data_IF_666561808827
#
_entry.id   IF_666561808827
#
_cell.length_a   1.000
_cell.length_b   1.000
_cell.length_c   1.000
_cell.angle_alpha   90.00
_cell.angle_beta   90.00
_cell.angle_gamma   90.00
#
_symmetry.space_group_name_H-M   'P 1'
#
loop_
_entity.id
_entity.type
_entity.pdbx_description
1 polymer ?
#
# COMPACT_ATOMS: atom_id res chain seq x y z
N UNK A 1 -1.19 12.71 -5.18
CA UNK A 1 -2.18 13.77 -4.36
C UNK A 1 -1.26 14.79 -3.90
N UNK A 2 -1.88 16.07 -3.69
CA UNK A 2 -1.33 17.26 -3.03
C UNK A 2 -0.95 17.44 -1.99
N UNK A 3 -0.43 18.09 -1.17
CA UNK A 3 -0.26 18.58 0.27
C UNK A 3 -1.93 19.09 0.85
N UNK A 4 -2.48 19.61 -0.48
CA UNK A 4 -3.95 20.60 0.42
C UNK A 4 -5.62 19.31 0.32
N UNK A 5 -4.67 17.98 -0.10
CA UNK A 5 -5.94 17.26 -0.42
C UNK A 5 -6.54 16.77 0.99
N UNK A 6 -7.86 16.65 1.31
CA UNK A 6 -8.27 16.39 2.63
C UNK A 6 -7.87 14.57 3.13
N UNK A 7 -7.30 13.91 2.22
CA UNK A 7 -7.00 12.88 2.84
C UNK A 7 -5.78 12.28 3.58
N UNK A 8 -4.85 14.23 3.39
CA UNK A 8 -3.24 14.38 3.23
C UNK A 8 -3.75 14.13 4.85
N UNK A 9 -4.21 14.44 5.67
CA UNK A 9 -4.50 14.61 7.16
C UNK A 9 -4.19 13.53 7.53
N UNK A 10 -5.05 12.63 6.93
CA UNK A 10 -5.24 10.82 7.62
C UNK A 10 -4.51 10.15 7.26
N UNK A 11 -3.91 10.40 5.80
CA UNK A 11 -2.80 9.54 5.41
C UNK A 11 -1.72 10.01 6.21
N UNK A 12 -1.03 11.09 6.68
CA UNK A 12 0.14 11.51 6.79
C UNK A 12 0.11 11.19 8.40
N UNK A 13 -0.76 11.40 9.29
CA UNK A 13 -1.51 10.15 10.53
C UNK A 13 -0.89 8.81 10.37
N UNK A 14 -1.80 8.19 9.43
CA UNK A 14 -1.20 6.85 9.91
C UNK A 14 0.30 6.14 8.82
N UNK A 15 0.90 6.99 8.43
CA UNK A 15 2.40 7.06 7.84
C UNK A 15 2.79 7.32 9.22
N UNK A 16 2.83 8.17 9.71
CA UNK A 16 3.63 8.18 11.23
C UNK A 16 3.63 7.63 11.87
N UNK A 17 2.37 7.11 12.14
CA UNK A 17 2.20 5.66 13.62
C UNK A 17 2.98 4.47 13.34
N UNK A 18 2.54 4.39 11.76
CA UNK A 18 3.52 3.06 11.18
C UNK A 18 4.86 3.38 11.38
N UNK A 19 6.13 4.43 11.45
CA UNK A 19 6.96 4.67 11.38
C UNK A 19 7.41 5.08 12.84
N UNK A 20 6.25 5.30 13.91
CA UNK A 20 6.64 5.39 15.45
C UNK A 20 7.27 6.93 15.53
N UNK A 21 6.42 7.70 14.50
CA UNK A 21 6.87 9.59 14.83
C UNK A 21 5.76 9.68 15.44
N UNK A 22 5.84 11.04 16.06
CA UNK A 22 5.04 11.64 16.65
C UNK A 22 3.42 12.09 15.58
N UNK A 23 2.04 11.97 15.88
CA UNK A 23 1.54 11.83 14.98
C UNK A 23 0.95 13.17 14.22
N UNK A 24 1.50 14.41 14.46
CA UNK A 24 1.65 15.51 13.55
C UNK A 24 3.09 15.60 12.60
N UNK A 25 3.71 14.64 12.84
CA UNK A 25 5.28 14.74 12.20
C UNK A 25 5.57 14.96 10.57
N UNK A 26 4.53 13.66 10.28
CA UNK A 26 4.06 13.86 8.60
C UNK A 26 3.21 14.85 7.90
N UNK A 27 2.70 15.62 9.01
CA UNK A 27 1.49 16.24 7.99
C UNK A 27 2.33 17.78 7.45
N UNK A 28 2.06 18.05 6.28
CA UNK A 28 2.79 19.20 5.68
C UNK A 28 2.52 20.35 6.29
N UNK A 29 3.61 21.51 6.43
CA UNK A 29 3.56 22.40 7.05
C UNK A 29 3.08 23.63 6.26
N UNK A 30 2.75 24.91 6.05
CA UNK A 30 2.80 26.01 5.21
C UNK A 30 3.89 25.39 4.16
N UNK A 31 2.81 25.37 3.13
CA UNK A 31 2.74 25.00 1.92
C UNK A 31 4.04 25.61 0.94
N UNK A 32 5.21 24.68 0.80
CA UNK A 32 6.61 24.86 0.53
C UNK A 32 7.01 25.82 -0.37
N UNK A 33 7.51 26.62 -0.71
CA UNK A 33 7.62 27.41 -1.96
C UNK A 33 8.14 26.99 -2.78
N UNK A 34 7.34 27.27 -4.28
CA UNK A 34 7.29 26.30 -5.71
C UNK A 34 9.08 25.91 -5.69
N UNK A 35 9.53 24.67 -5.87
CA UNK A 35 10.74 23.94 -6.15
C UNK A 35 11.68 23.97 -4.73
N UNK A 36 11.24 24.06 -3.49
CA UNK A 36 11.69 23.85 -1.83
C UNK A 36 11.73 22.33 -1.77
N UNK A 37 12.94 21.58 -1.32
CA UNK A 37 12.98 20.58 -1.25
C UNK A 37 12.20 20.14 -0.08
N UNK A 38 11.53 18.50 -0.39
CA UNK A 38 10.60 17.96 0.85
C UNK A 38 11.31 18.07 2.07
N UNK A 39 11.03 18.43 3.23
CA UNK A 39 11.22 18.31 4.24
C UNK A 39 11.80 16.88 4.98
N UNK A 40 12.97 16.85 5.24
CA UNK A 40 13.72 15.86 5.41
C UNK A 40 13.64 14.81 7.18
N UNK A 41 12.40 13.98 7.42
CA UNK A 41 13.02 13.35 8.43
C UNK A 41 13.83 11.78 8.61
N UNK A 42 14.49 12.00 9.93
CA UNK A 42 15.52 10.36 10.22
C UNK A 42 14.84 10.05 11.04
N UNK A 43 14.51 8.68 10.96
CA UNK A 43 14.19 8.09 12.21
C UNK A 43 15.53 6.54 12.33
N UNK A 44 16.15 6.62 13.47
CA UNK A 44 16.99 5.77 13.62
C UNK A 44 16.31 4.60 14.16
N UNK A 45 16.81 3.65 13.43
CA UNK A 45 16.33 2.17 14.30
C UNK A 45 17.15 1.31 14.57
N UNK A 46 18.18 0.87 15.46
CA UNK A 46 19.35 0.85 16.04
C UNK A 46 19.37 -0.88 15.73
N UNK A 47 18.33 -1.47 15.85
CA UNK A 47 17.86 -3.24 15.65
C UNK A 47 17.17 -3.70 14.61
N UNK A 48 17.38 -2.23 13.49
CA UNK A 48 16.16 -2.59 12.62
C UNK A 48 16.96 -3.88 11.45
N UNK A 49 16.55 -4.87 10.95
CA UNK A 49 16.42 -5.88 10.15
C UNK A 49 16.40 -4.96 8.67
N UNK A 50 15.63 -4.02 8.83
CA UNK A 50 15.61 -3.18 6.85
C UNK A 50 15.94 -1.61 7.46
N UNK A 51 15.78 -1.04 6.42
CA UNK A 51 15.98 0.53 6.22
C UNK A 51 14.72 0.55 4.79
N UNK A 52 13.87 2.13 5.22
CA UNK A 52 13.10 2.44 4.13
C UNK A 52 13.45 3.84 4.00
N UNK A 53 12.90 4.04 2.64
CA UNK A 53 12.67 5.54 2.55
C UNK A 53 11.14 5.82 1.96
N UNK A 54 11.10 6.53 2.65
CA UNK A 54 9.25 7.13 2.49
C UNK A 54 9.50 8.55 1.49
N UNK A 55 9.12 8.53 0.24
CA UNK A 55 8.94 10.23 -0.80
C UNK A 55 7.51 10.52 -0.49
N UNK A 56 6.74 11.50 -0.05
CA UNK A 56 5.89 12.12 0.13
C UNK A 56 6.82 13.42 -0.53
N UNK A 57 5.17 14.12 -1.49
CA UNK A 57 5.64 15.38 -2.14
C UNK A 57 6.00 16.86 -1.04
N UNK A 58 5.98 16.41 -0.06
CA UNK A 58 6.28 17.26 1.32
C UNK A 58 7.51 16.97 2.44
N UNK A 59 7.76 15.80 2.21
CA UNK A 59 8.70 15.11 3.53
C UNK A 59 9.07 13.78 2.96
N UNK A 60 10.50 14.36 2.93
CA UNK A 60 11.04 12.71 3.05
C UNK A 60 11.59 12.36 4.38
N UNK A 61 11.24 10.88 4.80
CA UNK A 61 11.46 10.12 5.33
C UNK A 61 12.63 8.79 5.42
N UNK A 62 13.51 8.93 6.01
CA UNK A 62 14.80 7.92 5.87
C UNK A 62 14.87 7.47 7.41
N UNK A 63 14.65 5.90 7.50
CA UNK A 63 14.27 5.04 8.68
C UNK A 63 15.36 3.93 8.57
N UNK A 64 16.14 3.58 9.39
CA UNK A 64 16.80 2.60 9.84
C UNK A 64 17.88 2.49 10.59
N UNK A 65 19.31 1.89 10.79
CA UNK A 65 20.12 2.25 11.63
C UNK A 65 20.92 3.03 11.23
N UNK A 66 21.53 3.80 12.44
CA UNK A 66 22.33 5.07 12.25
C UNK A 66 23.04 4.95 11.18
N UNK A 67 23.70 3.90 10.55
CA UNK A 67 24.83 4.36 9.71
C UNK A 67 24.11 4.54 8.17
N UNK A 68 22.83 4.27 8.11
CA UNK A 68 22.24 4.24 6.93
C UNK A 68 21.45 5.49 6.45
N UNK A 69 21.05 5.95 7.67
CA UNK A 69 20.35 7.27 8.05
C UNK A 69 21.65 8.92 7.48
N UNK A 70 22.51 8.39 8.26
CA UNK A 70 24.31 9.22 8.07
C UNK A 70 24.22 9.05 6.76
N UNK A 71 24.34 8.09 6.06
CA UNK A 71 24.84 7.76 4.54
C UNK A 71 23.59 8.48 3.81
N UNK A 72 22.54 8.46 3.91
CA UNK A 72 21.62 9.60 3.20
C UNK A 72 21.61 10.72 3.29
N UNK A 73 22.04 11.78 4.44
CA UNK A 73 22.34 12.56 4.73
C UNK A 73 23.08 13.82 3.66
N UNK A 74 23.37 13.19 2.41
CA UNK A 74 24.13 13.67 1.59
C UNK A 74 23.90 13.54 0.25
N UNK A 75 22.38 13.14 0.09
CA UNK A 75 21.85 12.07 -0.87
C UNK A 75 20.84 13.24 -1.36
N UNK A 76 20.54 13.53 -2.33
CA UNK A 76 18.99 14.88 -2.73
C UNK A 76 17.85 13.78 -2.27
N UNK A 77 16.76 14.07 -1.93
CA UNK A 77 15.61 13.45 -1.51
C UNK A 77 15.16 12.72 -2.97
N UNK A 78 15.31 13.23 -4.05
CA UNK A 78 14.76 12.52 -5.55
C UNK A 78 15.61 11.59 -5.60
N UNK A 79 16.71 11.31 -5.28
CA UNK A 79 17.78 10.21 -5.36
C UNK A 79 17.41 9.17 -4.67
N UNK A 80 16.89 9.58 -3.13
CA UNK A 80 16.56 8.95 -2.41
C UNK A 80 15.51 7.76 -2.68
N UNK A 81 14.58 8.46 -3.26
CA UNK A 81 13.32 8.15 -4.01
C UNK A 81 13.37 7.05 -4.73
N UNK A 82 14.70 6.84 -5.81
CA UNK A 82 14.66 5.81 -6.62
C UNK A 82 15.80 4.41 -5.93
N UNK A 83 15.11 3.70 -6.35
CA UNK A 83 15.69 2.14 -5.53
C UNK A 83 16.83 1.90 -5.75
N UNK A 84 17.02 1.98 -7.03
CA UNK A 84 18.97 1.51 -7.52
C UNK A 84 19.83 2.80 -6.88
N UNK A 85 19.53 4.01 -6.46
CA UNK A 85 20.28 4.80 -6.03
C UNK A 85 20.46 4.92 -4.04
N UNK A 86 19.34 4.44 -4.16
CA UNK A 86 19.56 4.36 -2.47
C UNK A 86 19.90 2.80 -2.05
N UNK A 87 19.84 1.79 -2.73
CA UNK A 87 20.68 0.61 -2.56
C UNK A 87 22.23 1.08 -3.04
N UNK A 88 22.41 1.17 -3.60
CA UNK A 88 24.07 1.94 -3.92
C UNK A 88 24.47 2.41 -2.72
N UNK A 89 23.78 3.36 -2.42
CA UNK A 89 23.85 4.24 -1.25
C UNK A 89 24.31 3.27 0.25
N UNK A 90 23.48 2.67 0.34
CA UNK A 90 23.38 2.07 1.12
C UNK A 90 24.38 0.56 1.09
N UNK A 91 24.78 -0.11 0.05
CA UNK A 91 26.08 -1.16 0.08
C UNK A 91 27.35 -0.11 0.13
N UNK A 92 27.53 1.05 -0.36
CA UNK A 92 28.66 1.85 -0.02
C UNK A 92 28.96 1.85 1.39
N UNK A 93 28.06 2.06 2.46
CA UNK A 93 27.96 2.57 3.68
C UNK A 93 27.94 1.37 4.56
N UNK A 94 27.40 0.03 4.13
CA UNK A 94 27.08 -1.15 5.25
C UNK A 94 28.88 -1.53 5.66
N UNK A 95 29.57 -1.43 5.35
CA UNK A 95 30.81 -1.75 6.33
C UNK A 95 31.04 -3.25 6.15
N UNK A 96 30.51 -4.22 5.28
CA UNK A 96 30.06 -5.63 5.44
C UNK A 96 28.46 -6.31 4.93
N UNK A 97 27.87 -5.61 5.62
CA UNK A 97 26.64 -6.39 5.76
C UNK A 97 25.83 -6.12 4.54
N UNK A 98 25.37 -8.15 4.60
CA UNK A 98 24.12 -7.48 3.12
C UNK A 98 23.37 -6.75 3.01
N UNK A 99 22.99 -5.75 2.17
CA UNK A 99 21.71 -5.03 1.72
C UNK A 99 20.89 -5.40 0.36
N UNK A 100 19.87 -5.85 0.70
CA UNK A 100 19.06 -6.44 -0.60
C UNK A 100 17.96 -5.42 -0.66
N UNK A 101 17.60 -5.11 -1.82
CA UNK A 101 16.09 -4.53 -2.39
C UNK A 101 14.86 -5.36 -1.54
N UNK A 102 14.13 -4.75 -1.11
CA UNK A 102 12.60 -5.65 -0.99
C UNK A 102 12.06 -4.49 -2.09
N UNK A 103 12.55 -3.62 -2.78
CA UNK A 103 11.19 -3.34 -3.44
C UNK A 103 10.84 -1.59 -3.88
N UNK A 104 10.71 -1.05 -4.63
CA UNK A 104 9.68 0.22 -4.56
C UNK A 104 8.12 0.40 -4.63
N UNK A 105 7.52 0.49 -3.99
CA UNK A 105 6.29 0.70 -3.95
C UNK A 105 5.49 2.26 -4.11
N UNK A 106 4.64 2.08 -5.55
CA UNK A 106 3.46 3.17 -5.15
C UNK A 106 3.16 3.43 -4.01
N UNK A 107 2.81 4.67 -3.20
CA UNK A 107 1.50 4.45 -2.13
C UNK A 107 0.43 5.29 -2.96
N UNK A 108 -0.46 4.81 -2.81
CA UNK A 108 -2.02 5.01 -3.07
C UNK A 108 -2.66 5.61 -2.05
N UNK A 109 -3.76 6.33 -1.99
CA UNK A 109 -4.95 6.22 -1.05
C UNK A 109 -6.12 7.52 -1.90
N UNK A 110 -7.25 7.36 -1.41
CA UNK A 110 -8.38 7.73 -1.46
C UNK A 110 -9.59 8.25 -0.13
N UNK A 111 -10.05 9.42 -0.47
CA UNK A 111 -10.64 10.01 0.56
C UNK A 111 -12.46 9.45 0.35
N UNK A 112 -12.49 9.30 -0.65
CA UNK A 112 -13.96 8.33 -1.52
C UNK A 112 -14.05 7.54 -1.68
N UNK A 113 -14.96 6.13 -1.56
CA UNK A 113 -14.66 4.70 -2.24
C UNK A 113 -15.48 5.16 -3.49
N UNK A 114 -14.80 4.22 -4.77
CA UNK A 114 -16.14 4.39 -5.98
C UNK A 114 -17.14 4.31 -5.70
N UNK A 115 -18.77 4.32 -6.40
CA UNK A 115 -19.85 3.92 -5.89
C UNK A 115 -19.62 2.27 -6.47
N UNK A 116 -20.14 1.25 -5.63
CA UNK A 116 -20.28 0.19 -5.88
C UNK A 116 -22.06 -0.66 -6.09
N UNK A 117 -21.94 -0.59 -7.50
CA UNK A 117 -23.31 -0.93 -7.75
C UNK A 117 -23.67 -2.35 -7.86
N UNK A 118 -24.77 -3.14 -7.21
CA UNK A 118 -25.03 -4.24 -6.92
C UNK A 118 -24.64 -5.15 -8.40
N UNK A 119 -23.83 -6.35 -8.36
CA UNK A 119 -23.89 -7.18 -9.49
C UNK A 119 -24.99 -7.89 -9.37
N UNK A 120 -25.43 -8.24 -10.86
CA UNK A 120 -26.75 -9.31 -10.99
C UNK A 120 -26.01 -10.85 -11.08
N UNK A 121 -24.79 -11.11 -10.92
CA UNK A 121 -23.47 -11.95 -11.46
C UNK A 121 -22.99 -12.67 -10.29
N UNK A 122 -22.02 -11.63 -9.28
CA UNK A 122 -21.85 -11.90 -8.14
C UNK A 122 -22.35 -11.57 -6.91
N UNK A 123 -22.39 -12.39 -5.81
CA UNK A 123 -22.58 -11.99 -4.91
C UNK A 123 -21.49 -11.52 -3.55
N UNK A 124 -21.57 -10.46 -3.17
CA UNK A 124 -20.32 -10.09 -1.79
C UNK A 124 -20.81 -11.59 -0.93
N UNK A 125 -19.99 -12.21 -0.10
CA UNK A 125 -19.68 -13.22 0.97
C UNK A 125 -18.36 -12.47 1.62
N UNK A 126 -18.23 -12.67 3.32
CA UNK A 126 -17.56 -12.16 4.31
C UNK A 126 -16.80 -13.78 4.82
N UNK A 127 -17.77 -14.77 4.05
CA UNK A 127 -16.84 -15.80 4.56
C UNK A 127 -15.25 -15.94 4.60
N UNK A 128 -14.60 -16.46 5.13
CA UNK A 128 -13.25 -16.72 5.21
C UNK A 128 -12.92 -17.95 3.92
N UNK A 129 -13.65 -18.80 4.60
CA UNK A 129 -13.37 -19.97 3.32
C UNK A 129 -13.66 -19.61 1.83
N UNK A 130 -14.51 -18.58 1.74
CA UNK A 130 -14.54 -18.15 0.29
C UNK A 130 -13.62 -17.76 -0.30
N UNK A 131 -12.78 -16.89 0.29
CA UNK A 131 -11.42 -16.10 0.47
C UNK A 131 -10.01 -17.12 0.25
N UNK A 132 -10.23 -18.05 1.14
CA UNK A 132 -9.34 -19.42 0.91
C UNK A 132 -9.36 -19.83 0.00
N UNK A 133 -10.99 -20.57 -0.88
CA UNK A 133 -11.08 -21.07 -2.20
C UNK A 133 -10.47 -20.41 -3.17
N UNK A 134 -10.50 -18.60 -3.07
CA UNK A 134 -9.56 -17.99 -4.37
C UNK A 134 -8.34 -17.76 -3.73
N UNK A 135 -7.28 -18.22 -3.08
CA UNK A 135 -6.15 -17.97 -2.63
C UNK A 135 -5.70 -19.73 -2.97
N UNK A 136 -6.62 -20.69 -3.10
CA UNK A 136 -6.02 -22.10 -3.68
C UNK A 136 -5.86 -22.14 -4.83
N UNK A 137 -6.74 -21.19 -5.74
CA UNK A 137 -6.21 -21.25 -7.19
C UNK A 137 -5.47 -19.95 -7.21
N UNK A 138 -4.70 -19.52 -6.77
CA UNK A 138 -4.05 -18.56 -7.07
C UNK A 138 -2.16 -19.21 -6.76
N UNK A 139 -1.77 -18.39 -7.67
CA UNK A 139 0.13 -18.87 -7.51
C UNK A 139 0.62 -18.11 -5.84
N UNK A 140 1.09 -18.78 -5.18
CA UNK A 140 1.75 -18.72 -4.15
C UNK A 140 2.20 -16.83 -3.76
N UNK A 141 2.93 -16.39 -4.65
CA UNK A 141 3.31 -15.86 -4.55
C UNK A 141 2.58 -14.26 -4.39
N UNK A 142 1.66 -14.53 -5.78
CA UNK A 142 0.53 -13.71 -5.36
C UNK A 142 -0.91 -13.29 -4.41
N UNK A 143 -0.51 -14.65 -3.98
CA UNK A 143 -1.13 -14.88 -2.30
C UNK A 143 -0.43 -14.16 -1.22
N UNK A 144 0.66 -14.12 -1.54
CA UNK A 144 1.70 -13.33 -0.38
C UNK A 144 1.86 -11.71 -0.96
N UNK A 145 1.94 -11.78 -2.11
CA UNK A 145 1.64 -10.35 -2.53
C UNK A 145 0.53 -9.44 -1.85
N UNK A 146 -0.44 -10.23 -2.08
CA UNK A 146 -2.19 -10.00 -1.42
C UNK A 146 -1.90 -9.44 -0.23
N UNK A 147 -1.32 -9.66 0.68
CA UNK A 147 -1.22 -9.97 2.04
C UNK A 147 -2.61 -10.92 2.80
N UNK A 148 -2.88 -11.66 1.92
CA UNK A 148 -4.55 -12.52 1.85
C UNK A 148 -4.48 -13.00 3.34
N UNK A 149 -3.01 -13.38 4.23
CA UNK A 149 -3.02 -14.17 5.76
C UNK A 149 -3.27 -12.98 6.54
N UNK A 150 -2.71 -11.41 6.46
CA UNK A 150 -2.99 -10.25 7.54
C UNK A 150 -4.30 -9.60 7.05
N UNK A 151 -5.37 -9.58 6.03
CA UNK A 151 -6.49 -9.20 6.47
C UNK A 151 -7.63 -9.64 7.60
N UNK A 152 -7.43 -8.30 8.50
CA UNK A 152 -8.96 -8.14 8.93
C UNK A 152 -10.31 -8.01 8.91
N UNK A 153 -10.15 -7.12 7.68
CA UNK A 153 -11.78 -7.30 6.73
C UNK A 153 -12.10 -7.84 5.53
N UNK A 154 -12.39 -8.89 5.02
CA UNK A 154 -12.33 -9.77 3.68
C UNK A 154 -13.76 -9.74 3.39
N UNK A 155 -13.43 -9.78 1.87
CA UNK A 155 -14.77 -9.78 0.85
C UNK A 155 -14.28 -10.69 -0.24
N UNK A 156 -15.19 -11.69 -0.58
CA UNK A 156 -14.91 -12.85 -1.86
C UNK A 156 -16.08 -12.57 -2.78
N UNK A 157 -15.97 -12.43 -3.96
CA UNK A 157 -17.29 -12.40 -4.75
C UNK A 157 -17.45 -13.58 -5.55
N UNK A 158 -18.64 -14.86 -5.45
CA UNK A 158 -18.77 -15.65 -5.26
C UNK A 158 -20.41 -15.43 -6.44
N UNK A 159 -19.96 -16.09 -7.72
CA UNK A 159 -21.13 -15.81 -8.67
C UNK A 159 -22.92 -16.65 -8.12
N UNK A 160 -23.51 -16.37 -8.36
CA UNK A 160 -24.79 -16.27 -8.31
C UNK A 160 -25.78 -16.78 -9.09
N UNK A 161 -26.94 -17.02 -8.94
CA UNK A 161 -28.09 -17.35 -9.56
C UNK A 161 -29.22 -15.80 -9.25
N UNK A 162 -28.41 -15.04 -8.98
CA UNK A 162 -29.50 -13.54 -8.98
C UNK A 162 -30.63 -14.24 -7.35
N UNK A 163 -30.67 -14.97 -6.78
CA UNK A 163 -31.28 -15.48 -5.84
C UNK A 163 -30.67 -15.48 -4.34
N UNK A 164 -29.39 -15.09 -4.71
CA UNK A 164 -28.13 -15.48 -3.66
C UNK A 164 -27.92 -16.74 -3.36
N UNK A 165 -28.21 -17.61 -4.27
CA UNK A 165 -27.45 -19.00 -4.39
C UNK A 165 -26.23 -19.07 -5.15
N UNK A 166 -25.54 -19.50 -4.55
CA UNK A 166 -23.98 -19.85 -5.36
C UNK A 166 -23.66 -21.10 -6.57
N UNK A 167 -23.71 -21.01 -7.32
CA UNK A 167 -23.59 -21.28 -8.43
C UNK A 167 -22.39 -22.11 -8.91
N UNK A 168 -21.31 -21.24 -8.62
CA UNK A 168 -19.43 -21.84 -8.55
C UNK A 168 -18.58 -21.44 -7.64
N UNK A 169 -17.86 -21.71 -7.41
CA UNK A 169 -16.31 -21.16 -6.98
C UNK A 169 -16.25 -19.65 -6.56
N UNK A 170 -16.21 -18.91 -5.85
CA UNK A 170 -15.05 -17.72 -5.62
C UNK A 170 -14.75 -17.48 -6.81
N UNK A 171 -14.48 -16.02 -7.11
CA UNK A 171 -14.16 -15.71 -8.41
C UNK A 171 -12.93 -14.66 -8.42
N UNK A 172 -12.96 -13.84 -7.14
CA UNK A 172 -12.18 -12.79 -6.95
C UNK A 172 -12.46 -12.46 -5.16
N UNK A 173 -11.54 -11.87 -4.53
CA UNK A 173 -11.14 -11.50 -3.29
C UNK A 173 -10.41 -10.13 -3.05
N UNK A 174 -10.74 -9.70 -2.25
CA UNK A 174 -10.03 -8.67 -1.85
C UNK A 174 -10.46 -8.44 -0.48
N UNK A 175 -9.52 -7.03 0.57
CA UNK A 175 -9.50 -7.40 2.49
C UNK A 175 -8.75 -6.15 2.58
N UNK A 176 -8.84 -5.92 3.67
CA UNK A 176 -7.39 -4.93 3.73
C UNK A 176 -7.12 -5.48 5.47
N UNK A 177 -5.77 -4.59 5.93
CA UNK A 177 -5.43 -5.20 7.67
C UNK A 177 -5.70 -3.32 8.04
N UNK A 178 -5.80 -3.05 9.24
CA UNK A 178 -5.64 -1.63 10.14
C UNK A 178 -4.14 -1.21 9.70
N UNK A 179 -3.64 -0.28 9.19
CA UNK A 179 -2.30 0.23 9.40
C UNK A 179 -2.59 1.63 10.20
N UNK A 180 -1.47 2.02 11.27
CA UNK A 180 -1.64 3.19 12.32
C UNK A 180 -2.67 3.48 12.81
N UNK A 181 -4.00 2.33 12.36
CA UNK A 181 -4.91 2.58 13.35
C UNK A 181 -6.02 3.31 12.34
N UNK A 182 -5.86 4.14 11.05
CA UNK A 182 -6.40 4.79 10.30
C UNK A 182 -6.36 4.80 9.14
N UNK A 183 -5.74 3.68 8.48
CA UNK A 183 -5.92 3.19 7.07
C UNK A 183 -5.99 1.70 6.65
N UNK A 184 -6.75 1.97 5.44
CA UNK A 184 -7.30 0.15 5.28
C UNK A 184 -6.19 0.13 4.20
N UNK A 185 -5.13 -0.70 4.61
CA UNK A 185 -4.27 -0.84 3.44
C UNK A 185 -5.39 -2.37 2.65
N UNK A 186 -4.88 -1.88 1.51
CA UNK A 186 -5.89 -2.90 0.70
C UNK A 186 -5.30 -3.86 0.05
N UNK A 187 -5.30 -5.34 -0.53
CA UNK A 187 -5.32 -5.89 -1.01
C UNK A 187 -6.33 -6.58 -1.92
N UNK A 188 -5.61 -7.14 -2.90
CA UNK A 188 -6.64 -8.01 -4.03
C UNK A 188 -6.14 -9.67 -4.64
N UNK A 189 -7.05 -10.46 -4.85
CA UNK A 189 -6.58 -11.27 -5.60
C UNK A 189 -7.14 -11.68 -6.30
N UNK A 190 -7.05 -12.24 -7.43
CA UNK A 190 -8.09 -12.80 -8.78
C UNK A 190 -6.86 -13.75 -9.41
N UNK A 191 -7.70 -14.91 -9.57
CA UNK A 191 -6.73 -16.60 -9.95
C UNK A 191 -6.46 -15.92 -11.48
N UNK A 192 -5.32 -16.33 -11.93
CA UNK A 192 -5.01 -16.55 -13.18
C UNK A 192 -5.94 -16.24 -14.56
N UNK A 193 -6.83 -17.36 -14.60
CA UNK A 193 -7.91 -17.85 -15.76
C UNK A 193 -8.91 -16.43 -15.60
N UNK A 194 -9.00 -15.96 -14.46
CA UNK A 194 -10.20 -14.97 -14.64
C UNK A 194 -9.56 -13.39 -14.51
N UNK A 195 -8.36 -12.90 -14.66
CA UNK A 195 -7.35 -12.03 -14.74
C UNK A 195 -8.20 -11.04 -15.78
N UNK A 196 -8.51 -10.01 -15.97
CA UNK A 196 -8.88 -9.37 -16.95
C UNK A 196 -10.46 -8.81 -17.42
N UNK A 197 -11.42 -9.30 -16.13
CA UNK A 197 -12.85 -9.17 -16.16
C UNK A 197 -13.40 -8.07 -15.24
N UNK A 198 -12.38 -7.39 -14.45
CA UNK A 198 -12.78 -6.31 -13.96
C UNK A 198 -13.04 -7.02 -12.72
N UNK A 199 -13.02 -8.30 -12.02
CA UNK A 199 -13.40 -9.08 -10.81
C UNK A 199 -12.51 -7.95 -9.85
N UNK A 200 -11.00 -8.25 -9.84
CA UNK A 200 -10.01 -7.28 -8.89
C UNK A 200 -10.47 -6.38 -8.67
N UNK A 201 -10.86 -5.11 -9.33
CA UNK A 201 -11.76 -3.65 -9.38
C UNK A 201 -12.89 -3.52 -8.46
N UNK A 202 -14.17 -4.70 -8.80
CA UNK A 202 -15.19 -5.06 -8.60
C UNK A 202 -14.79 -5.28 -6.85
N UNK A 203 -13.72 -6.36 -6.76
CA UNK A 203 -13.55 -6.72 -5.47
C UNK A 203 -12.76 -5.61 -4.34
N UNK A 204 -11.78 -4.91 -5.00
CA UNK A 204 -11.48 -4.00 -4.40
C UNK A 204 -12.61 -2.64 -3.83
N UNK A 205 -13.42 -2.26 -5.12
CA UNK A 205 -14.59 -0.75 -4.54
C UNK A 205 -15.58 -1.36 -3.69
N UNK A 206 -15.83 -3.36 -3.61
CA UNK A 206 -16.63 -3.23 -1.74
C UNK A 206 -15.59 -3.03 -0.56
N UNK A 207 -13.70 -3.61 -0.78
CA UNK A 207 -13.42 -3.45 0.49
C UNK A 207 -13.20 -2.15 0.43
N UNK A 208 -13.11 -0.93 -0.37
CA UNK A 208 -12.81 0.44 -0.14
C UNK A 208 -14.26 0.78 0.91
N UNK A 209 -15.14 0.22 0.03
CA UNK A 209 -16.46 1.06 0.64
C UNK A 209 -16.81 0.45 2.18
N UNK A 210 -16.50 -0.58 2.46
CA UNK A 210 -16.52 -1.46 3.93
C UNK A 210 -15.65 -0.53 4.66
N UNK A 211 -14.18 -0.41 4.08
CA UNK A 211 -13.36 0.68 4.94
C UNK A 211 -13.67 2.14 5.46
N UNK A 212 -14.64 2.60 4.26
CA UNK A 212 -15.14 3.78 4.63
C UNK A 212 -16.37 3.43 5.65
N UNK A 213 -17.05 2.90 5.70
CA UNK A 213 -18.01 3.07 6.80
C UNK A 213 -17.69 2.59 8.54
N UNK A 214 -16.34 1.77 7.79
CA UNK A 214 -15.07 1.66 9.59
C UNK A 214 -14.65 3.32 9.57
N UNK A 215 -14.92 4.23 8.63
CA UNK A 215 -14.33 5.41 9.02
C UNK A 215 -12.17 5.32 8.56
N UNK A 216 -12.21 4.23 8.09
CA UNK A 216 -11.33 3.75 7.41
C UNK A 216 -10.56 4.52 6.20
N UNK A 217 -9.27 5.42 6.10
CA UNK A 217 -8.52 6.00 4.73
C UNK A 217 -8.34 4.82 3.61
N UNK A 218 -9.17 4.46 2.72
CA UNK A 218 -8.35 3.26 1.62
C UNK A 218 -7.14 3.90 1.33
N UNK A 219 -5.90 2.83 1.23
CA UNK A 219 -4.97 3.34 1.02
C UNK A 219 -4.07 1.31 0.24
N UNK A 220 -3.40 1.66 -0.39
CA UNK A 220 -2.68 0.75 -1.10
C UNK A 220 -0.93 0.51 -0.86
N UNK A 221 -0.47 -0.32 -1.21
CA UNK A 221 1.26 0.01 -1.40
C UNK A 221 1.21 -1.17 -2.87
N UNK A 222 1.76 -0.25 -3.89
CA UNK A 222 2.00 -1.02 -4.89
C UNK A 222 3.17 -1.40 -5.96
N UNK A 223 3.74 -2.16 -5.42
CA UNK A 223 5.15 -2.88 -6.44
C UNK A 223 5.21 -1.68 -7.36
N UNK A 224 6.26 -1.16 -7.67
CA UNK A 224 6.61 -0.29 -8.95
C UNK A 224 6.41 -1.08 -9.97
N UNK A 225 7.04 -2.45 -10.49
CA UNK A 225 6.34 -3.27 -11.37
C UNK A 225 5.17 -3.56 -11.94
N UNK A 226 4.24 -3.91 -10.88
CA UNK A 226 3.19 -4.45 -10.64
C UNK A 226 2.10 -3.56 -11.54
N UNK A 227 2.29 -4.03 -13.15
CA UNK A 227 1.12 -2.84 -13.96
C UNK A 227 0.14 -3.15 -13.27
N UNK A 228 -0.54 -4.21 -13.67
CA UNK A 228 -1.98 -4.89 -13.21
C UNK A 228 -3.11 -4.13 -11.83
N UNK A 229 -2.04 -3.94 -10.60
CA UNK A 229 -2.41 -3.70 -9.45
C UNK A 229 -2.64 -1.86 -9.78
N UNK A 230 -1.28 -1.31 -10.20
CA UNK A 230 -1.49 -0.07 -10.67
C UNK A 230 -2.96 0.67 -11.41
N UNK A 231 -3.12 -0.31 -12.65
CA UNK A 231 -4.65 -0.11 -13.23
C UNK A 231 -5.76 -0.29 -12.50
N UNK A 232 -5.64 -1.51 -11.34
CA UNK A 232 -6.51 -1.50 -10.82
C UNK A 232 -6.91 0.01 -9.47
N UNK A 233 -5.83 0.15 -8.75
CA UNK A 233 -5.36 1.45 -7.85
C UNK A 233 -6.40 2.79 -8.59
N UNK A 234 -6.40 2.67 -9.60
CA UNK A 234 -6.18 4.16 -10.36
C UNK A 234 -8.02 4.35 -10.78
N UNK A 235 -8.31 2.51 -11.67
CA UNK A 235 -9.73 2.54 -12.15
C UNK A 235 -10.86 2.62 -10.91
N UNK A 236 -10.03 2.53 -9.20
CA UNK A 236 -10.92 2.65 -8.23
C UNK A 236 -10.77 3.68 -7.56
N UNK A 237 -10.49 4.48 -8.13
CA UNK A 237 -9.79 6.22 -7.66
C UNK A 237 -9.16 6.44 -6.87
N UNK A 238 -8.05 5.73 -6.54
CA UNK A 238 -6.80 5.97 -5.93
C UNK A 238 -5.77 7.00 -6.21
N UNK A 239 -5.34 7.62 -5.91
CA UNK A 239 -4.75 8.72 -5.96
C UNK A 239 -2.82 8.34 -5.39
N UNK A 240 -2.21 8.79 -6.50
CA UNK A 240 -0.86 8.43 -6.04
C UNK A 240 -0.23 9.40 -5.15
N UNK A 241 0.11 9.13 -4.09
CA UNK A 241 0.38 9.93 -2.75
C UNK A 241 2.10 10.11 -2.71
N UNK A 242 2.74 9.01 -3.09
CA UNK A 242 4.40 9.21 -3.05
C UNK A 242 5.04 7.65 -2.89
N UNK A 243 6.16 7.62 -2.64
CA UNK A 243 6.39 6.54 -2.89
C UNK A 243 7.38 5.72 -1.54
N UNK A 244 7.62 4.78 -1.64
CA UNK A 244 8.11 3.62 -0.41
C UNK A 244 9.16 2.89 -1.12
N UNK A 245 10.57 3.21 -0.69
CA UNK A 245 11.38 1.79 -0.95
C UNK A 245 12.16 1.42 0.65
N UNK A 246 12.09 -0.27 0.23
CA UNK A 246 12.70 -0.62 1.19
C UNK A 246 13.59 -1.92 0.92
N UNK A 247 14.83 -1.44 1.95
CA UNK A 247 16.20 -2.48 2.10
C UNK A 247 16.20 -3.53 3.24
N UNK A 248 16.22 -4.43 2.62
CA UNK A 248 16.49 -5.83 3.82
C UNK A 248 18.48 -5.73 4.33
N UNK A 249 18.49 -5.34 5.59
CA UNK A 249 19.65 -5.56 6.16
C UNK A 249 20.08 -7.06 6.37
N UNK A 250 20.78 -7.57 6.30
CA UNK A 250 21.46 -8.84 6.77
C UNK A 250 22.69 -9.01 7.35
#
# INVERSE_FOLDING_TARGET
MRPDHPAVGVLALGLARRLGLPDTALLPGDAPAAGAEPRRIEVVRPDGAAAEVLALPWATVVAGPAWFTRACRGVPAEALGVESALLRTAVRAAAGEAVRSRGEFTLYAAEEPPPVDPSRTVAVSHDPAHVHAVAARAPADDVAEAGVLSWESLAALVPDDGAGRAIEAPVAAAGYHVTGGVLASLGTLTPPRLRGRGLGRYAVAVAMDRAALEGLLPFAEVPAGHTAAHHVAIAVGLEAAGTRTVLALE
#
